data_IF_539059045628
#
_entry.id   IF_539059045628
#
_cell.length_a   1.000
_cell.length_b   1.000
_cell.length_c   1.000
_cell.angle_alpha   90.00
_cell.angle_beta   90.00
_cell.angle_gamma   90.00
#
_symmetry.space_group_name_H-M   'P 1'
#
loop_
_entity.id
_entity.type
_entity.pdbx_description
1 polymer ?
#
# COMPACT_ATOMS: atom_id res chain seq x y z
N UNK A 1 -12.47 2.28 28.64
CA UNK A 1 -11.90 1.30 27.20
C UNK A 1 -10.57 1.56 26.41
N UNK A 2 -9.84 0.36 26.36
CA UNK A 2 -8.34 0.57 25.99
C UNK A 2 -8.36 1.09 24.49
N UNK A 3 -7.61 1.99 24.22
CA UNK A 3 -7.50 2.27 22.68
C UNK A 3 -6.48 1.42 22.27
N UNK A 4 -6.93 0.29 21.11
CA UNK A 4 -6.89 -0.79 20.35
C UNK A 4 -6.25 -0.19 18.95
N UNK A 5 -5.05 -0.23 19.27
CA UNK A 5 -4.13 0.40 17.31
C UNK A 5 -4.18 -0.83 16.32
N UNK A 6 -4.88 -0.53 15.41
CA UNK A 6 -4.93 -1.89 14.40
C UNK A 6 -4.17 -1.55 13.48
N UNK A 7 -3.35 -2.19 12.98
CA UNK A 7 -2.34 -2.02 11.74
C UNK A 7 -2.87 -3.42 10.82
N UNK A 8 -3.14 -2.83 9.17
CA UNK A 8 -3.74 -4.06 8.78
C UNK A 8 -2.88 -4.04 7.23
N UNK A 9 -2.46 -5.02 6.55
CA UNK A 9 -1.96 -5.00 5.06
C UNK A 9 -3.14 -5.53 4.50
N UNK A 10 -3.50 -5.31 3.23
CA UNK A 10 -4.38 -5.71 2.72
C UNK A 10 -3.66 -6.12 1.70
N UNK A 11 -4.60 -7.55 0.81
CA UNK A 11 -3.59 -8.49 -0.23
C UNK A 11 -4.27 -7.89 -1.24
N UNK A 12 -2.81 -7.63 -1.91
CA UNK A 12 -2.71 -6.95 -3.71
C UNK A 12 -2.75 -8.38 -4.75
N UNK A 13 -3.38 -8.39 -5.49
CA UNK A 13 -3.15 -9.18 -6.60
C UNK A 13 -2.88 -8.97 -7.88
N UNK A 14 -1.88 -8.51 -8.52
CA UNK A 14 -1.23 -8.27 -10.05
C UNK A 14 -1.83 -9.63 -10.88
N UNK A 15 -1.89 -9.18 -12.00
CA UNK A 15 -1.77 -10.16 -13.06
C UNK A 15 -1.29 -9.23 -14.44
N UNK A 16 -0.87 -9.84 -15.14
CA UNK A 16 -0.36 -9.39 -16.05
C UNK A 16 -1.44 -9.55 -17.56
N UNK A 17 -1.86 -9.15 -18.17
CA UNK A 17 -2.57 -9.48 -19.61
C UNK A 17 -2.10 -8.46 -20.78
N UNK A 18 -1.16 -9.44 -21.45
CA UNK A 18 -0.48 -8.53 -22.82
C UNK A 18 0.44 -7.75 -22.06
N UNK A 19 0.28 -6.95 -22.79
CA UNK A 19 1.13 -5.75 -22.29
C UNK A 19 1.32 -4.54 -21.26
N UNK A 20 -0.65 -5.02 -20.72
CA UNK A 20 -0.86 -4.20 -19.54
C UNK A 20 -0.61 -5.17 -18.54
N UNK A 21 -0.87 -4.41 -16.98
CA UNK A 21 -0.93 -5.10 -15.57
C UNK A 21 -2.44 -4.70 -14.69
N UNK A 22 -2.75 -5.59 -13.98
CA UNK A 22 -4.22 -5.21 -13.81
C UNK A 22 -3.87 -5.49 -11.61
N UNK A 23 -4.61 -4.29 -10.97
CA UNK A 23 -3.76 -4.88 -9.68
C UNK A 23 -5.46 -4.53 -8.72
N UNK A 24 -5.73 -5.71 -8.19
CA UNK A 24 -7.11 -6.20 -7.62
C UNK A 24 -6.55 -6.36 -6.18
N UNK A 25 -7.61 -5.94 -5.25
CA UNK A 25 -7.35 -5.80 -3.64
C UNK A 25 -8.69 -6.46 -3.14
N UNK A 26 -9.04 -7.63 -3.20
CA UNK A 26 -10.47 -9.00 -2.95
C UNK A 26 -11.39 -8.06 -2.00
N UNK A 27 -10.36 -7.77 -0.73
CA UNK A 27 -10.83 -7.13 0.82
C UNK A 27 -11.54 -5.88 0.22
N UNK A 28 -11.19 -4.94 -0.40
CA UNK A 28 -11.66 -3.63 -0.70
C UNK A 28 -12.87 -3.47 -2.45
N UNK A 29 -12.71 -4.45 -2.89
CA UNK A 29 -13.57 -4.98 -4.06
C UNK A 29 -12.86 -3.51 -5.13
N UNK A 30 -11.54 -2.91 -4.70
CA UNK A 30 -11.04 -2.37 -5.97
C UNK A 30 -9.96 -2.85 -7.01
N UNK A 31 -9.74 -1.92 -8.00
CA UNK A 31 -9.21 -2.60 -9.15
C UNK A 31 -8.36 -1.35 -9.78
N UNK A 32 -7.55 -1.57 -10.74
CA UNK A 32 -6.86 -0.55 -11.27
C UNK A 32 -5.90 -1.23 -12.46
N UNK A 33 -5.88 -0.54 -13.38
CA UNK A 33 -4.65 -1.31 -14.92
C UNK A 33 -4.14 -0.29 -15.16
N UNK A 34 -3.28 -0.76 -15.37
CA UNK A 34 -1.36 0.53 -16.39
C UNK A 34 -0.80 -0.26 -16.68
N UNK A 35 0.13 0.82 -17.62
CA UNK A 35 1.31 -0.26 -18.61
C UNK A 35 1.94 -0.59 -17.71
N UNK A 36 2.71 -0.27 -16.61
CA UNK A 36 3.75 -0.92 -15.86
C UNK A 36 3.32 -1.22 -14.25
N UNK A 37 3.77 -2.46 -13.37
CA UNK A 37 3.73 -3.19 -12.36
C UNK A 37 3.37 -1.74 -11.46
N UNK A 38 4.67 -1.22 -11.71
CA UNK A 38 4.92 0.53 -10.77
C UNK A 38 3.77 1.34 -10.53
N UNK A 39 3.10 1.83 -12.04
CA UNK A 39 2.22 2.28 -12.14
C UNK A 39 0.71 2.11 -11.45
N UNK A 40 0.37 0.32 -11.39
CA UNK A 40 -0.96 0.14 -10.38
C UNK A 40 -0.72 0.10 -9.25
N UNK A 41 0.69 -0.30 -8.72
CA UNK A 41 0.49 -0.10 -7.11
C UNK A 41 0.50 1.52 -6.43
N UNK A 42 1.05 2.01 -7.33
CA UNK A 42 0.71 3.62 -7.23
C UNK A 42 -0.37 4.25 -7.24
N UNK A 43 -1.06 4.16 -7.86
CA UNK A 43 -2.85 4.15 -7.92
C UNK A 43 -3.35 3.53 -7.14
N UNK A 44 -3.04 2.48 -6.42
CA UNK A 44 -3.95 1.81 -5.32
C UNK A 44 -2.97 2.39 -3.90
N UNK A 45 -1.78 3.53 -4.04
CA UNK A 45 -1.72 4.12 -2.89
C UNK A 45 -0.48 3.59 -2.55
N UNK A 46 0.06 2.84 -3.30
CA UNK A 46 1.71 2.80 -2.56
C UNK A 46 2.77 3.79 -2.86
N UNK A 47 3.32 4.11 -2.10
CA UNK A 47 4.44 4.70 -2.37
C UNK A 47 5.85 4.72 -2.83
N UNK A 48 6.75 5.25 -3.47
CA UNK A 48 7.89 4.93 -3.63
C UNK A 48 9.05 5.27 -2.60
N UNK A 49 9.86 5.11 -1.96
CA UNK A 49 10.53 5.48 -0.82
C UNK A 49 12.06 4.61 -1.41
N UNK A 50 12.45 5.41 -1.53
CA UNK A 50 14.37 5.46 -1.83
C UNK A 50 14.29 3.79 -2.54
N UNK A 51 13.94 4.44 -3.97
CA UNK A 51 13.52 3.03 -4.67
C UNK A 51 12.96 1.76 -4.66
N UNK A 52 12.12 1.78 -3.64
CA UNK A 52 11.22 0.65 -2.94
C UNK A 52 9.72 1.04 -2.94
N UNK A 53 9.07 -0.07 -3.32
CA UNK A 53 6.96 0.41 -3.02
C UNK A 53 6.94 -0.15 -1.48
N UNK A 54 6.31 0.78 -1.08
CA UNK A 54 6.05 0.31 0.25
C UNK A 54 4.15 0.56 0.43
N UNK A 55 3.89 -0.66 0.80
CA UNK A 55 2.62 -0.67 0.84
C UNK A 55 1.57 0.64 1.87
N UNK A 56 0.22 0.89 1.25
CA UNK A 56 -0.24 1.94 2.37
C UNK A 56 -0.73 1.08 3.45
N UNK A 57 -0.20 1.18 4.70
CA UNK A 57 -0.79 0.63 5.54
C UNK A 57 -1.69 1.61 6.90
N UNK A 58 -3.10 0.67 6.62
CA UNK A 58 -4.15 1.34 7.26
C UNK A 58 -3.93 1.75 9.10
N UNK A 59 -4.21 2.31 9.35
CA UNK A 59 -4.42 2.49 10.85
C UNK A 59 -5.91 2.75 11.42
N UNK A 60 -6.28 2.52 12.07
CA UNK A 60 -7.98 2.51 12.72
C UNK A 60 -8.79 3.99 13.02
N UNK A 61 -8.08 4.93 12.84
CA UNK A 61 -8.22 6.24 12.56
C UNK A 61 -8.94 6.63 11.65
N UNK A 62 -10.10 6.88 11.82
CA UNK A 62 -10.76 7.48 11.16
C UNK A 62 -10.45 8.60 9.94
N UNK A 63 -9.42 9.09 10.55
CA UNK A 63 -8.28 10.07 9.79
C UNK A 63 -7.64 9.67 8.72
N UNK A 64 -7.66 9.30 7.46
CA UNK A 64 -7.19 9.36 6.64
C UNK A 64 -5.66 8.05 6.42
N UNK A 65 -5.48 7.63 5.32
CA UNK A 65 -4.07 6.76 4.97
C UNK A 65 -3.17 7.09 5.17
N UNK A 66 -2.78 6.95 6.68
CA UNK A 66 -1.44 7.24 7.07
C UNK A 66 -0.64 6.33 6.51
N UNK A 67 0.43 6.33 5.79
CA UNK A 67 1.54 5.68 5.27
C UNK A 67 2.17 5.27 6.77
N UNK A 68 2.63 4.05 7.44
CA UNK A 68 3.82 3.64 8.60
C UNK A 68 4.90 4.73 7.92
N UNK A 69 4.93 5.45 8.68
CA UNK A 69 6.47 5.77 8.20
C UNK A 69 7.64 4.97 8.50
N UNK A 70 8.48 4.90 7.50
CA UNK A 70 9.29 3.85 7.71
C UNK A 70 10.15 4.01 9.10
N UNK A 71 10.13 3.38 9.97
CA UNK A 71 11.05 3.65 11.28
C UNK A 71 12.24 4.12 11.51
N UNK A 72 12.03 5.46 11.28
CA UNK A 72 13.80 6.31 10.99
C UNK A 72 14.43 6.22 12.37
N UNK A 73 14.34 5.22 13.75
CA UNK A 73 14.52 4.84 14.74
C UNK A 73 15.60 4.16 14.45
N UNK A 74 16.67 4.40 13.84
CA UNK A 74 18.26 3.75 13.55
C UNK A 74 19.65 5.24 13.18
N UNK A 75 19.56 5.50 14.41
CA UNK A 75 20.48 6.61 14.67
C UNK A 75 20.66 6.69 16.14
N UNK A 76 21.51 5.99 16.74
CA UNK A 76 22.26 5.67 17.81
C UNK A 76 23.01 6.88 17.94
N UNK A 77 22.85 7.78 18.97
CA UNK A 77 24.26 8.39 19.84
C UNK A 77 23.30 9.67 20.31
#
# INVERSE_FOLDING_TARGET
MGKVNYQFTLPVSILKEGDSFIAYTPALDLSTVGDTFKEVLTQLGWQKVDKQLVPPVTSDRGDLFQIASPDVTSGSQ
#
